data_IF_673789763991
#
_entry.id   IF_673789763991
#
_cell.length_a   1.000
_cell.length_b   1.000
_cell.length_c   1.000
_cell.angle_alpha   90.00
_cell.angle_beta   90.00
_cell.angle_gamma   90.00
#
_symmetry.space_group_name_H-M   'P 1'
#
loop_
_entity.id
_entity.type
_entity.pdbx_description
1 polymer ?
#
# COMPACT_ATOMS: atom_id res chain seq x y z
N UNK A 1 -2.92 13.95 -4.19
CA UNK A 1 -3.04 13.31 -5.80
C UNK A 1 -4.08 12.53 -6.62
N UNK A 2 -3.74 13.48 -8.17
CA UNK A 2 -5.11 12.66 -8.61
C UNK A 2 -5.20 11.34 -9.26
N UNK A 3 -3.72 10.98 -9.20
CA UNK A 3 -3.38 9.80 -9.75
C UNK A 3 -3.07 8.05 -8.57
N UNK A 4 -3.07 8.70 -7.94
CA UNK A 4 -3.17 7.75 -6.42
C UNK A 4 -4.98 7.42 -6.62
N UNK A 5 -5.83 8.19 -6.19
CA UNK A 5 -7.14 7.99 -6.56
C UNK A 5 -7.41 7.22 -7.78
N UNK A 6 -7.03 7.58 -9.37
CA UNK A 6 -7.15 7.00 -10.46
C UNK A 6 -6.69 5.57 -10.35
N UNK A 7 -5.34 5.34 -9.53
CA UNK A 7 -4.91 3.89 -9.55
C UNK A 7 -5.64 3.05 -9.15
N UNK A 8 -6.30 3.46 -7.34
CA UNK A 8 -7.12 3.01 -6.43
C UNK A 8 -8.53 2.38 -7.27
N UNK A 9 -9.18 3.48 -8.06
CA UNK A 9 -10.34 3.06 -9.07
C UNK A 9 -9.82 2.16 -10.14
N UNK A 10 -9.02 2.56 -10.47
CA UNK A 10 -8.80 1.66 -11.83
C UNK A 10 -8.77 -0.42 -11.30
N UNK A 11 -7.34 -0.18 -10.22
CA UNK A 11 -7.50 -1.44 -9.58
C UNK A 11 -9.16 -2.06 -9.00
N UNK A 12 -10.01 -1.69 -8.65
CA UNK A 12 -10.81 -1.72 -8.26
C UNK A 12 -12.32 -1.96 -9.42
N UNK A 13 -12.03 -1.11 -10.58
CA UNK A 13 -12.49 -1.76 -11.67
C UNK A 13 -11.97 -2.99 -12.89
N UNK A 14 -11.19 -3.21 -12.04
CA UNK A 14 -10.44 -4.62 -12.57
C UNK A 14 -10.39 -5.78 -11.88
N UNK A 15 -11.55 -5.46 -10.30
CA UNK A 15 -12.15 -6.89 -9.61
C UNK A 15 -10.95 -7.16 -8.98
N UNK A 16 -9.78 -6.20 -8.60
CA UNK A 16 -8.90 -6.59 -7.32
C UNK A 16 -9.19 -5.59 -6.15
N UNK A 17 -9.25 -6.69 -5.16
CA UNK A 17 -8.97 -5.60 -3.93
C UNK A 17 -8.33 -4.39 -3.67
N UNK A 18 -8.82 -3.28 -3.10
CA UNK A 18 -7.98 -2.57 -2.33
C UNK A 18 -7.81 -2.56 -0.68
N UNK A 19 -6.82 -2.37 -0.26
CA UNK A 19 -5.94 -2.05 1.17
C UNK A 19 -5.57 -0.85 1.37
N UNK A 20 -5.79 -0.30 2.21
CA UNK A 20 -4.79 1.03 2.78
C UNK A 20 -3.85 0.37 3.96
N UNK A 21 -2.55 -0.17 3.94
CA UNK A 21 -1.51 -0.61 5.01
C UNK A 21 -1.14 0.91 5.75
N UNK A 22 -1.74 1.54 6.13
CA UNK A 22 -0.67 2.79 6.99
C UNK A 22 0.05 2.36 8.03
N UNK A 23 1.05 3.00 8.74
CA UNK A 23 1.10 2.61 9.99
C UNK A 23 0.62 3.11 10.79
N UNK A 24 0.05 2.28 11.90
CA UNK A 24 -0.83 2.29 12.52
C UNK A 24 -0.92 3.11 14.30
N UNK A 25 -0.14 4.18 13.77
CA UNK A 25 0.55 5.25 14.37
C UNK A 25 -0.86 6.30 15.45
N UNK A 26 -1.83 6.28 14.42
CA UNK A 26 -2.92 7.50 14.59
C UNK A 26 -3.98 6.69 14.73
N UNK A 27 -4.86 7.51 15.63
CA UNK A 27 -5.87 7.16 15.40
C UNK A 27 -6.96 6.87 14.40
N UNK A 28 -8.43 6.29 14.09
CA UNK A 28 -9.16 6.06 12.88
C UNK A 28 -9.33 7.28 12.21
N UNK A 29 -10.34 8.31 13.35
CA UNK A 29 -10.24 9.86 13.53
C UNK A 29 -9.24 10.58 12.06
N UNK A 30 -8.27 10.39 12.30
CA UNK A 30 -6.57 11.16 11.96
C UNK A 30 -6.97 10.40 11.18
N UNK A 31 -6.76 8.98 10.77
CA UNK A 31 -6.23 8.49 9.66
C UNK A 31 -7.58 8.52 8.29
N UNK A 32 -8.64 8.96 8.69
CA UNK A 32 -10.02 8.91 8.31
C UNK A 32 -9.86 10.64 7.12
N UNK A 33 -9.24 11.50 8.11
CA UNK A 33 -9.07 12.99 7.51
C UNK A 33 -8.05 12.87 6.62
N UNK A 34 -6.83 11.95 7.03
CA UNK A 34 -5.85 12.33 5.59
C UNK A 34 -5.96 11.26 4.71
N UNK A 35 -6.82 10.73 5.05
CA UNK A 35 -7.04 9.60 3.58
C UNK A 35 -7.76 10.57 2.68
N UNK A 36 -8.70 11.72 2.72
CA UNK A 36 -9.88 12.86 2.52
C UNK A 36 -8.69 13.87 2.32
N UNK A 37 -7.75 14.03 2.75
CA UNK A 37 -6.95 15.35 2.34
C UNK A 37 -5.75 15.36 1.51
N UNK A 38 -5.70 13.68 1.16
CA UNK A 38 -4.54 12.93 0.22
C UNK A 38 -5.34 12.70 -1.20
N UNK A 39 -7.33 13.33 -1.43
CA UNK A 39 -8.12 13.21 -2.34
C UNK A 39 -8.19 11.70 -2.44
N UNK A 40 -7.95 10.54 -1.84
CA UNK A 40 -8.46 9.54 -2.18
C UNK A 40 -10.28 9.16 -0.80
N UNK A 41 -10.96 8.52 -1.50
CA UNK A 41 -12.10 8.00 -0.41
C UNK A 41 -11.82 6.49 0.31
N UNK A 42 -12.25 6.32 1.47
CA UNK A 42 -12.43 5.97 2.93
C UNK A 42 -13.06 4.08 2.12
N UNK A 43 -14.04 4.66 1.25
CA UNK A 43 -15.20 3.22 1.38
C UNK A 43 -14.29 2.55 -0.31
N UNK A 44 -13.44 3.15 -0.73
CA UNK A 44 -12.54 2.49 -2.09
C UNK A 44 -11.97 1.19 -1.11
N UNK A 45 -11.26 1.19 0.01
CA UNK A 45 -10.76 0.20 1.09
C UNK A 45 -11.17 -0.92 1.93
N UNK A 46 -10.94 -1.56 1.38
CA UNK A 46 -11.73 -3.06 2.23
C UNK A 46 -11.02 -3.72 3.22
N UNK A 47 -9.93 -2.66 3.75
CA UNK A 47 -9.32 -2.69 4.86
C UNK A 47 -8.26 -1.25 5.11
N UNK A 48 -8.46 -0.83 6.28
CA UNK A 48 -6.97 0.66 6.56
C UNK A 48 -6.86 0.28 8.05
N UNK A 49 -5.83 0.10 8.00
CA UNK A 49 -5.19 -0.30 9.47
C UNK A 49 -4.64 1.01 10.38
N UNK A 50 -5.82 1.17 11.27
CA UNK A 50 -5.50 2.15 12.64
C UNK A 50 -4.63 1.44 14.18
N UNK A 51 -4.71 2.94 14.69
CA UNK A 51 -3.90 2.25 16.07
C UNK A 51 -5.23 1.43 16.92
N UNK A 52 -6.34 1.74 16.52
CA UNK A 52 -6.94 0.82 17.59
C UNK A 52 -6.85 -0.75 17.24
N UNK A 53 -6.42 -1.03 16.38
CA UNK A 53 -6.88 -2.04 15.35
C UNK A 53 -5.55 -2.89 15.89
N UNK A 54 -4.47 -2.66 15.75
CA UNK A 54 -2.92 -3.18 15.22
C UNK A 54 -2.26 -2.66 16.59
N UNK A 55 -1.37 -3.82 17.06
CA UNK A 55 -0.19 -3.81 18.23
C UNK A 55 1.16 -3.45 17.55
N UNK A 56 1.16 -3.51 16.50
CA UNK A 56 2.55 -3.68 15.78
C UNK A 56 2.60 -2.82 14.64
N UNK A 57 3.57 -2.19 14.04
CA UNK A 57 4.05 -1.07 12.70
C UNK A 57 4.61 -1.67 12.01
N UNK A 58 5.16 -0.65 11.03
CA UNK A 58 6.06 -0.73 9.42
C UNK A 58 6.98 -0.11 10.42
N UNK A 59 8.19 -0.84 10.27
CA UNK A 59 8.95 -1.71 9.16
C UNK A 59 8.88 -3.56 9.82
N UNK A 60 7.78 -3.09 11.12
CA UNK A 60 8.17 -5.13 11.45
C UNK A 60 7.64 -6.17 10.69
N UNK A 61 7.90 -7.07 10.34
CA UNK A 61 7.19 -8.12 9.14
C UNK A 61 5.87 -8.62 10.10
N UNK A 62 5.74 -9.13 11.33
CA UNK A 62 4.62 -9.43 11.91
C UNK A 62 3.43 -8.23 11.42
N UNK A 63 3.46 -6.98 11.31
CA UNK A 63 2.09 -5.79 10.90
C UNK A 63 1.71 -6.87 9.56
N UNK A 64 3.00 -6.91 8.34
CA UNK A 64 2.40 -7.32 7.03
C UNK A 64 1.83 -8.76 7.35
N UNK A 65 2.45 -9.59 8.30
CA UNK A 65 1.71 -10.99 8.61
C UNK A 65 0.49 -10.83 8.90
N UNK A 66 0.30 -9.96 10.08
CA UNK A 66 -1.50 -10.04 10.32
C UNK A 66 -2.05 -9.47 9.49
N UNK A 67 -1.70 -8.09 8.52
CA UNK A 67 -2.62 -7.97 7.44
C UNK A 67 -3.13 -9.27 6.44
N UNK A 68 -2.20 -9.55 6.17
CA UNK A 68 -2.58 -10.46 5.10
C UNK A 68 -2.87 -12.13 5.64
N UNK A 69 -2.92 -12.32 7.12
CA UNK A 69 -3.67 -13.53 7.70
C UNK A 69 -5.48 -12.71 7.56
N UNK A 70 -5.43 -11.74 8.21
CA UNK A 70 -6.58 -11.02 8.71
C UNK A 70 -7.59 -10.83 7.50
N UNK A 71 -6.76 -10.78 6.08
CA UNK A 71 -7.18 -10.58 4.88
C UNK A 71 -7.45 -11.85 4.03
N UNK A 72 -6.66 -13.15 4.51
CA UNK A 72 -6.62 -14.48 4.27
C UNK A 72 -6.20 -14.22 2.64
N UNK A 73 -5.10 -13.49 2.68
CA UNK A 73 -4.45 -13.02 1.33
C UNK A 73 -3.18 -13.96 1.29
N UNK A 74 -2.61 -14.60 -0.21
CA UNK A 74 -1.49 -15.29 -0.83
C UNK A 74 -1.12 -14.31 -1.11
N UNK A 75 0.36 -13.97 -0.06
CA UNK A 75 1.36 -12.91 -0.45
C UNK A 75 1.81 -12.77 -1.85
N UNK A 76 1.96 -14.41 -2.79
CA UNK A 76 2.47 -14.45 -4.17
C UNK A 76 1.24 -13.62 -5.07
N UNK A 77 -0.20 -13.47 -4.61
CA UNK A 77 -1.15 -13.21 -5.48
C UNK A 77 -1.13 -10.88 -5.27
N UNK A 78 -0.48 -10.85 -4.31
CA UNK A 78 -0.57 -9.30 -3.69
C UNK A 78 0.67 -8.85 -4.55
N UNK A 79 0.20 -6.92 -4.07
CA UNK A 79 1.37 -5.86 -4.61
C UNK A 79 1.53 -4.96 -3.68
N UNK A 80 2.29 -4.53 -3.19
CA UNK A 80 2.43 -3.37 -1.92
C UNK A 80 2.69 -2.20 -3.05
N UNK A 81 2.23 -1.53 -2.81
CA UNK A 81 2.25 -0.02 -3.38
C UNK A 81 2.90 1.04 -1.99
N UNK A 82 3.84 1.48 -2.30
CA UNK A 82 4.44 2.10 -1.17
C UNK A 82 6.16 3.19 -1.42
N UNK A 83 5.69 3.85 -0.93
CA UNK A 83 7.05 4.79 -1.13
C UNK A 83 8.16 4.92 0.10
N UNK A 84 8.64 4.53 0.92
CA UNK A 84 8.76 3.95 1.57
C UNK A 84 10.30 2.93 1.43
N UNK A 85 11.16 3.04 1.47
CA UNK A 85 11.87 2.31 1.33
C UNK A 85 11.91 1.13 2.96
N UNK A 86 12.09 1.58 3.81
CA UNK A 86 12.46 0.87 4.76
C UNK A 86 11.14 0.10 5.15
N UNK A 87 10.14 1.00 5.50
CA UNK A 87 8.48 0.74 5.88
C UNK A 87 7.68 -0.06 4.76
N UNK A 88 8.27 0.55 3.94
CA UNK A 88 7.03 -0.55 2.60
C UNK A 88 8.18 -1.81 2.12
N UNK A 89 8.94 -1.76 1.45
CA UNK A 89 10.07 -2.64 0.61
C UNK A 89 10.05 -4.23 1.73
N UNK A 90 9.85 -4.18 2.82
CA UNK A 90 10.50 -5.44 3.98
C UNK A 90 9.28 -6.58 3.72
N UNK A 91 8.28 -5.74 2.97
CA UNK A 91 6.67 -6.74 2.85
C UNK A 91 7.64 -7.99 1.57
N UNK A 92 8.59 -7.45 0.94
CA UNK A 92 9.30 -8.62 0.00
C UNK A 92 9.50 -9.70 0.33
N UNK A 93 9.95 -9.79 1.57
CA UNK A 93 10.49 -10.83 2.47
C UNK A 93 9.39 -12.07 2.63
N UNK A 94 8.18 -11.39 2.87
CA UNK A 94 6.53 -12.54 2.92
C UNK A 94 6.34 -12.90 1.29
N UNK A 95 7.38 -12.50 0.48
CA UNK A 95 6.77 -13.19 -0.98
C UNK A 95 5.57 -11.85 -1.62
N UNK A 96 5.57 -10.93 -1.11
CA UNK A 96 4.48 -9.64 -1.69
C UNK A 96 5.33 -9.27 -2.74
N UNK A 97 4.99 -8.99 -3.97
CA UNK A 97 6.22 -8.18 -4.97
C UNK A 97 5.58 -6.62 -4.44
N UNK A 98 6.75 -5.52 -5.21
CA UNK A 98 6.51 -4.26 -4.77
C UNK A 98 6.55 -3.42 -5.74
N UNK A 99 5.80 -2.23 -5.64
CA UNK A 99 6.02 -0.99 -6.20
C UNK A 99 6.70 0.16 -6.05
N UNK A 100 7.78 1.05 -5.91
CA UNK A 100 8.10 1.39 -5.52
C UNK A 100 7.48 3.01 -5.96
N UNK A 101 6.71 4.12 -4.91
CA UNK A 101 6.41 5.36 -5.82
C UNK A 101 7.56 6.31 -5.80
N UNK A 102 7.97 6.68 -6.68
CA UNK A 102 9.12 7.69 -6.76
C UNK A 102 9.07 9.26 -6.49
N UNK A 103 7.69 10.11 -6.68
CA UNK A 103 7.15 10.88 -6.35
C UNK A 103 7.77 11.71 -4.87
N UNK A 104 7.38 10.72 -3.99
CA UNK A 104 7.66 10.84 -2.47
C UNK A 104 8.53 9.69 -1.89
N UNK A 105 9.08 9.49 -2.98
CA UNK A 105 10.02 8.14 -2.26
C UNK A 105 10.49 8.78 -0.97
N UNK A 106 11.41 7.80 -0.18
CA UNK A 106 11.82 7.71 1.48
C UNK A 106 12.80 6.99 1.28
N UNK A 107 13.96 7.37 1.41
CA UNK A 107 15.07 6.19 1.98
C UNK A 107 16.02 7.23 2.76
N UNK A 108 15.40 7.09 4.47
CA UNK A 108 16.14 7.79 5.38
C UNK A 108 17.49 7.36 5.68
N UNK A 109 17.55 6.12 6.09
CA UNK A 109 18.63 5.41 6.41
C UNK A 109 19.93 5.19 4.72
N UNK A 110 19.57 5.47 3.81
CA UNK A 110 20.57 4.90 2.85
C UNK A 110 20.20 3.65 2.16
N UNK A 111 19.52 2.88 2.49
CA UNK A 111 19.15 1.84 2.42
C UNK A 111 18.99 1.08 1.03
N UNK A 112 19.99 0.23 0.21
CA UNK A 112 19.72 -0.14 -1.09
C UNK A 112 18.23 -0.76 -1.31
N UNK A 113 17.92 -0.13 -2.64
CA UNK A 113 16.49 -0.04 -3.15
C UNK A 113 15.91 -1.40 -3.88
N UNK A 114 15.70 -2.29 -3.22
CA UNK A 114 14.97 -3.54 -3.09
C UNK A 114 13.69 -3.80 -3.90
N UNK A 115 13.13 -3.32 -4.76
CA UNK A 115 11.58 -3.13 -5.47
C UNK A 115 11.40 -4.23 -6.74
N UNK A 116 10.10 -4.94 -7.35
CA UNK A 116 9.97 -5.36 -8.14
C UNK A 116 10.00 -4.85 -9.68
N UNK A 117 9.20 -3.38 -8.92
CA UNK A 117 9.20 -2.61 -10.10
C UNK A 117 9.18 -0.81 -8.96
N UNK A 118 9.07 0.25 -10.00
CA UNK A 118 9.23 1.59 -9.52
C UNK A 118 9.10 2.59 -10.26
N UNK A 119 8.15 3.90 -10.15
CA UNK A 119 8.10 4.43 -11.39
C UNK A 119 6.99 5.74 -10.45
N UNK A 120 6.58 6.63 -10.87
CA UNK A 120 5.88 7.63 -10.39
C UNK A 120 4.01 7.08 -10.10
N UNK A 121 3.43 8.19 -9.57
CA UNK A 121 2.08 7.52 -9.31
C UNK A 121 1.32 7.63 -10.74
N UNK A 122 1.71 8.53 -11.77
CA UNK A 122 1.32 8.29 -13.19
C UNK A 122 1.34 7.30 -13.97
N UNK A 123 2.60 6.67 -13.96
CA UNK A 123 3.15 5.08 -14.38
C UNK A 123 2.16 4.38 -12.98
N UNK A 124 2.03 4.56 -12.32
CA UNK A 124 1.31 3.67 -11.45
C UNK A 124 -0.02 3.48 -12.67
N UNK A 125 -0.78 4.50 -12.69
CA UNK A 125 -2.05 4.10 -13.14
C UNK A 125 -1.82 3.28 -14.45
N UNK A 126 -0.59 3.48 -15.49
CA UNK A 126 -0.39 2.70 -16.29
C UNK A 126 -0.18 1.36 -16.09
N UNK A 127 0.52 1.06 -15.49
CA UNK A 127 0.76 -0.55 -14.65
C UNK A 127 -0.31 -0.96 -14.12
N UNK A 128 -1.08 -0.77 -13.47
CA UNK A 128 -2.75 -1.26 -12.55
C UNK A 128 -3.23 -1.53 -14.24
N UNK A 129 -3.51 -1.00 -15.35
CA UNK A 129 -3.96 -1.50 -16.37
C UNK A 129 -3.62 -2.69 -16.91
N UNK A 130 -2.27 -2.81 -16.76
CA UNK A 130 -1.72 -4.15 -17.83
C UNK A 130 -2.01 -5.11 -16.44
N UNK A 131 -2.32 -4.91 -15.96
CA UNK A 131 -2.81 -6.30 -14.37
C UNK A 131 -4.08 -7.01 -15.12
N UNK A 132 -4.18 -8.27 -15.38
CA UNK A 132 -5.43 -8.86 -15.46
C UNK A 132 -6.31 -8.59 -14.65
N UNK A 133 -8.29 -8.41 -15.64
CA UNK A 133 -9.02 -8.74 -14.59
C UNK A 133 -9.50 -9.62 -13.98
N UNK A 134 -10.12 -9.84 -12.84
CA UNK A 134 -10.50 -11.06 -11.82
C UNK A 134 -12.06 -10.85 -11.80
#
# INVERSE_FOLDING_TARGET
>A
SPFADAAVKEAKNRGLGTFLATNPVFPRCATMNRIRWAGLDADDFGLITTYEDYSCCKPNIEYFRTVLDELSLDPAECLMVGNDVEEDLVVRDLGVKTYLVTDTMENRKGLPIRTDYMGSLKELVDFVRTIPER
#
